data_IF_183437677134
#
_entry.id   IF_183437677134
#
_cell.length_a   1.000
_cell.length_b   1.000
_cell.length_c   1.000
_cell.angle_alpha   90.00
_cell.angle_beta   90.00
_cell.angle_gamma   90.00
#
_symmetry.space_group_name_H-M   'P 1'
#
loop_
_entity.id
_entity.type
_entity.pdbx_description
1 polymer ?
#
# COMPACT_ATOMS: atom_id res chain seq x y z
N UNK A 1 -13.94 -2.58 -19.41
CA UNK A 1 -13.57 -1.37 -18.65
C UNK A 1 -12.55 -2.40 -17.56
N UNK A 2 -11.30 -1.44 -17.28
CA UNK A 2 -10.06 -1.61 -16.38
C UNK A 2 -10.72 -2.47 -14.97
N UNK A 3 -9.90 -3.47 -14.22
CA UNK A 3 -10.20 -3.83 -12.98
C UNK A 3 -9.61 -3.85 -12.13
N UNK A 4 -9.65 -3.26 -10.82
CA UNK A 4 -8.34 -2.60 -9.53
C UNK A 4 -8.84 -3.27 -8.93
N UNK A 5 -7.39 -4.42 -8.42
CA UNK A 5 -7.56 -5.43 -7.38
C UNK A 5 -6.56 -4.90 -6.19
N UNK A 6 -7.38 -4.43 -4.64
CA UNK A 6 -7.11 -4.01 -3.81
C UNK A 6 -6.81 -5.00 -3.05
N UNK A 7 -5.61 -4.73 -2.13
CA UNK A 7 -5.34 -6.20 -1.43
C UNK A 7 -4.64 -5.48 -0.21
N UNK A 8 -4.90 -6.24 1.01
CA UNK A 8 -3.92 -5.95 2.65
C UNK A 8 -2.76 -6.38 2.34
N UNK A 9 -1.20 -5.61 2.58
CA UNK A 9 0.23 -6.49 2.51
C UNK A 9 -0.15 -7.95 3.81
N UNK A 10 0.65 -9.00 3.34
CA UNK A 10 0.45 -10.41 4.41
C UNK A 10 0.81 -9.67 5.50
N UNK A 11 1.08 -10.66 6.21
CA UNK A 11 1.54 -10.71 7.83
C UNK A 11 2.82 -9.61 8.25
N UNK A 12 2.65 -8.10 8.74
CA UNK A 12 3.79 -7.78 9.30
C UNK A 12 4.35 -8.13 10.61
N UNK A 13 5.78 -7.80 10.92
CA UNK A 13 6.12 -8.31 12.15
C UNK A 13 5.05 -7.27 13.10
N UNK A 14 4.69 -6.00 12.32
CA UNK A 14 3.63 -5.34 13.93
C UNK A 14 2.52 -6.25 14.04
N UNK A 15 1.87 -6.63 13.21
CA UNK A 15 0.60 -7.91 13.32
C UNK A 15 1.34 -8.84 14.42
N UNK A 16 2.21 -9.59 13.98
CA UNK A 16 2.42 -10.63 15.20
C UNK A 16 2.90 -10.27 16.59
N UNK A 17 4.04 -9.33 16.51
CA UNK A 17 4.87 -8.97 17.59
C UNK A 17 4.92 -7.51 17.77
N UNK A 18 4.50 -7.35 19.15
CA UNK A 18 3.68 -6.28 19.73
C UNK A 18 4.73 -5.02 19.78
N UNK A 19 6.30 -5.45 20.45
CA UNK A 19 7.18 -4.66 20.52
C UNK A 19 7.47 -4.06 18.87
N UNK A 20 6.99 -4.77 17.76
CA UNK A 20 7.47 -3.71 16.83
C UNK A 20 6.09 -2.73 16.09
N UNK A 21 5.40 -2.78 17.02
CA UNK A 21 4.07 -1.71 16.72
C UNK A 21 4.81 -0.45 17.20
N UNK A 22 5.86 -0.01 17.70
CA UNK A 22 6.09 1.56 17.88
C UNK A 22 7.64 1.48 17.45
N UNK A 23 8.32 0.44 16.95
CA UNK A 23 8.65 0.15 15.20
C UNK A 23 8.05 1.10 14.22
N UNK A 24 9.16 1.86 13.53
CA UNK A 24 8.89 2.67 12.57
C UNK A 24 9.08 1.24 11.02
N UNK A 25 8.03 1.33 10.18
CA UNK A 25 8.10 0.96 9.03
C UNK A 25 8.34 -0.59 9.10
N UNK A 26 7.66 -1.41 10.09
CA UNK A 26 8.50 -2.96 9.94
C UNK A 26 8.08 -3.63 8.42
N UNK A 27 8.65 -4.65 8.17
CA UNK A 27 8.37 -5.87 7.48
C UNK A 27 7.68 -6.43 7.99
N UNK A 28 8.02 -7.62 7.19
CA UNK A 28 6.97 -8.88 6.57
C UNK A 28 7.43 -9.85 7.71
N UNK A 29 6.97 -10.80 8.17
CA UNK A 29 7.48 -12.14 9.31
C UNK A 29 7.78 -13.13 7.84
N UNK A 30 8.21 -13.73 8.39
CA UNK A 30 8.75 -15.04 7.48
C UNK A 30 7.25 -15.32 7.16
N UNK A 31 6.13 -16.09 8.09
CA UNK A 31 5.05 -16.75 7.50
C UNK A 31 4.63 -15.35 6.38
N UNK A 32 4.52 -13.91 6.45
CA UNK A 32 3.97 -12.93 5.77
C UNK A 32 4.21 -13.35 4.32
N UNK A 33 5.79 -13.42 4.14
CA UNK A 33 6.30 -13.55 2.90
C UNK A 33 5.84 -15.22 2.18
N UNK A 34 5.66 -16.12 3.50
CA UNK A 34 5.53 -17.36 2.44
C UNK A 34 3.45 -17.45 2.22
N UNK A 35 3.15 -16.60 2.53
CA UNK A 35 1.87 -16.24 2.36
C UNK A 35 1.50 -15.57 1.22
N UNK A 36 2.74 -14.60 0.72
CA UNK A 36 2.33 -13.81 -0.68
C UNK A 36 2.81 -14.79 -1.66
N UNK A 37 3.95 -15.91 -1.51
CA UNK A 37 4.61 -16.95 -2.43
C UNK A 37 3.40 -18.08 -2.72
N UNK A 38 2.26 -17.86 -1.68
CA UNK A 38 1.19 -19.35 -1.61
C UNK A 38 0.34 -18.53 -1.99
N UNK A 39 0.06 -17.16 -2.53
CA UNK A 39 -0.80 -16.25 -3.00
C UNK A 39 -1.11 -16.20 -4.47
N UNK A 40 0.10 -16.31 -4.90
CA UNK A 40 0.79 -15.69 -6.14
C UNK A 40 0.03 -16.81 -7.21
N UNK A 41 0.20 -18.06 -7.38
CA UNK A 41 -0.09 -19.47 -8.37
C UNK A 41 -1.87 -19.22 -8.31
N UNK A 42 -2.96 -18.49 -6.99
CA UNK A 42 -4.09 -18.47 -6.98
C UNK A 42 -4.44 -17.83 -7.20
N UNK A 43 -4.07 -16.08 -7.69
CA UNK A 43 -4.34 -15.38 -8.27
C UNK A 43 -4.89 -15.02 -10.24
N UNK A 44 -5.96 -15.28 -10.62
CA UNK A 44 -6.52 -16.01 -11.97
C UNK A 44 -6.27 -14.79 -12.76
N UNK A 45 -5.63 -13.42 -12.21
CA UNK A 45 -5.42 -12.83 -13.55
C UNK A 45 -3.76 -12.34 -13.37
N UNK A 46 -3.15 -12.96 -13.27
CA UNK A 46 -1.67 -12.82 -12.90
C UNK A 46 -1.03 -12.20 -14.43
N UNK A 47 -1.62 -12.63 -15.61
CA UNK A 47 -1.05 -12.89 -16.94
C UNK A 47 -1.45 -11.16 -17.17
N UNK A 48 -2.70 -11.07 -16.90
CA UNK A 48 -3.23 -9.60 -17.50
C UNK A 48 -3.04 -8.52 -16.58
N UNK A 49 -2.24 -8.55 -15.74
CA UNK A 49 -1.89 -7.72 -14.42
C UNK A 49 -0.62 -6.48 -15.67
N UNK A 50 -1.30 -5.29 -15.76
CA UNK A 50 -0.46 -4.34 -16.50
C UNK A 50 0.25 -3.26 -15.39
N UNK A 51 -0.44 -2.84 -13.93
CA UNK A 51 0.34 -2.15 -13.24
C UNK A 51 0.14 -2.63 -11.39
N UNK A 52 1.30 -2.17 -11.59
CA UNK A 52 1.36 -2.50 -9.88
C UNK A 52 1.32 -1.25 -8.94
N UNK A 53 0.95 -0.68 -7.88
CA UNK A 53 0.44 0.24 -7.29
C UNK A 53 0.39 -0.32 -6.05
N UNK A 54 1.42 0.43 -4.99
CA UNK A 54 1.77 -0.12 -3.72
C UNK A 54 1.73 1.10 -2.81
N UNK A 55 1.27 0.92 -1.46
CA UNK A 55 2.14 2.17 -0.57
C UNK A 55 3.51 1.67 -0.32
N UNK A 56 3.84 3.30 -0.06
CA UNK A 56 5.53 3.36 0.09
C UNK A 56 5.80 2.59 1.84
N UNK A 57 5.16 1.94 2.23
CA UNK A 57 5.72 1.26 3.42
C UNK A 57 6.06 -0.20 2.96
N UNK A 58 7.57 -0.90 3.47
CA UNK A 58 8.57 -1.83 3.37
C UNK A 58 7.60 -3.26 3.11
N UNK A 59 6.52 -3.20 4.05
CA UNK A 59 5.33 -4.81 4.14
C UNK A 59 4.77 -4.56 2.47
N UNK A 60 4.58 -3.48 2.50
CA UNK A 60 3.32 -3.40 1.39
C UNK A 60 3.99 -3.71 -0.03
N UNK A 61 5.54 -2.84 0.23
CA UNK A 61 6.63 -2.96 -1.35
C UNK A 61 7.20 -4.56 -1.03
N UNK A 62 7.31 -5.26 0.06
CA UNK A 62 7.32 -6.14 -0.30
C UNK A 62 6.30 -7.22 -0.44
N UNK A 63 5.04 -7.39 0.23
CA UNK A 63 4.08 -8.28 -0.45
C UNK A 63 3.86 -7.97 -2.03
N UNK A 64 3.79 -6.88 -2.41
CA UNK A 64 3.82 -6.50 -4.04
C UNK A 64 4.79 -7.38 -4.60
N UNK A 65 6.25 -7.31 -4.43
CA UNK A 65 7.38 -7.92 -4.98
C UNK A 65 7.14 -9.04 -4.83
N UNK A 66 6.48 -10.18 -3.72
CA UNK A 66 6.53 -11.48 -3.54
C UNK A 66 5.37 -12.16 -4.21
N UNK A 67 4.38 -11.15 -4.14
CA UNK A 67 3.13 -12.26 -4.46
C UNK A 67 2.92 -11.83 -6.02
N UNK A 68 2.95 -10.59 -6.92
CA UNK A 68 3.48 -10.35 -8.20
C UNK A 68 4.74 -10.27 -8.71
N UNK A 69 6.13 -11.49 -8.39
CA UNK A 69 6.78 -11.37 -9.10
C UNK A 69 7.08 -11.57 -10.36
N UNK A 70 6.30 -12.23 -11.06
CA UNK A 70 6.04 -12.53 -11.96
C UNK A 70 6.10 -11.07 -13.12
N UNK A 71 5.53 -10.17 -11.88
CA UNK A 71 5.22 -8.89 -13.04
C UNK A 71 6.24 -8.09 -12.70
N UNK A 72 6.14 -7.85 -11.26
CA UNK A 72 7.54 -6.30 -11.01
C UNK A 72 8.92 -7.06 -11.20
N UNK A 73 9.33 -7.96 -11.90
CA UNK A 73 10.43 -8.40 -12.46
C UNK A 73 10.67 -7.63 -13.85
N UNK A 74 9.29 -7.03 -14.25
CA UNK A 74 9.59 -6.48 -15.74
C UNK A 74 9.18 -5.25 -15.39
N UNK A 75 8.78 -4.49 -14.50
CA UNK A 75 8.29 -2.95 -14.36
C UNK A 75 8.38 -2.55 -13.06
N UNK A 76 8.50 -1.26 -12.67
CA UNK A 76 8.66 -0.58 -11.51
C UNK A 76 7.17 -0.78 -10.92
N UNK A 77 7.00 -0.74 -9.12
CA UNK A 77 5.81 -0.51 -8.63
C UNK A 77 6.05 0.93 -8.31
N UNK A 78 4.67 1.54 -8.77
CA UNK A 78 4.60 2.81 -8.41
C UNK A 78 4.15 2.98 -6.96
N UNK A 79 4.86 3.89 -6.25
CA UNK A 79 4.54 4.29 -4.96
C UNK A 79 3.29 5.17 -4.55
N UNK A 80 2.56 4.93 -3.90
CA UNK A 80 1.30 6.24 -4.08
C UNK A 80 1.32 6.41 -2.85
N UNK A 81 1.59 7.31 -1.83
CA UNK A 81 1.53 7.82 -0.27
C UNK A 81 0.38 7.29 0.34
N UNK A 82 -0.97 8.10 -0.75
CA UNK A 82 -1.95 7.80 -0.12
C UNK A 82 -2.62 7.07 0.34
N UNK A 83 -2.33 5.63 -0.26
CA UNK A 83 -2.61 4.62 0.22
C UNK A 83 -1.71 4.06 1.71
N UNK A 84 -0.84 4.94 2.33
CA UNK A 84 -0.50 4.70 3.27
C UNK A 84 -1.27 4.18 4.95
N UNK A 85 -0.88 3.46 5.71
CA UNK A 85 -2.28 3.23 6.95
C UNK A 85 -2.74 4.20 7.43
N UNK A 86 -3.90 3.88 7.71
CA UNK A 86 -4.60 4.97 8.50
C UNK A 86 -4.43 4.56 9.89
N UNK A 87 -3.44 4.75 10.66
CA UNK A 87 -3.30 4.29 11.91
C UNK A 87 -1.85 5.29 12.69
N UNK A 88 -1.92 5.71 13.91
CA UNK A 88 -1.45 6.21 15.11
C UNK A 88 -0.16 5.59 15.78
N UNK A 89 -0.16 4.09 15.14
CA UNK A 89 1.41 3.39 15.83
C UNK A 89 2.15 3.88 15.11
N UNK A 90 2.99 3.05 15.64
CA UNK A 90 5.17 4.04 15.24
C UNK A 90 4.96 3.35 14.32
N UNK A 91 4.49 1.99 13.66
CA UNK A 91 4.29 0.94 12.66
C UNK A 91 3.57 1.59 11.65
N UNK A 92 2.80 2.51 11.47
CA UNK A 92 1.73 3.45 10.48
C UNK A 92 2.59 4.05 9.93
N UNK A 93 3.75 4.46 10.34
CA UNK A 93 4.52 5.63 9.35
C UNK A 93 5.87 4.75 8.41
N UNK A 94 5.85 5.19 7.54
CA UNK A 94 7.16 5.01 6.39
C UNK A 94 7.83 5.35 6.95
N UNK A 95 9.36 5.07 5.77
CA UNK A 95 10.42 5.05 5.41
C UNK A 95 10.39 6.59 4.65
N UNK A 96 11.99 7.15 4.84
CA UNK A 96 12.14 8.08 3.81
C UNK A 96 12.15 8.14 2.56
N UNK A 97 12.07 8.57 1.64
CA UNK A 97 12.19 8.29 0.05
C UNK A 97 13.72 7.73 -0.21
N UNK A 98 14.94 8.05 0.41
CA UNK A 98 15.99 7.98 0.30
C UNK A 98 16.26 6.77 0.91
N UNK A 99 15.82 6.33 1.84
CA UNK A 99 15.94 4.85 2.27
C UNK A 99 15.22 3.79 1.77
N UNK A 100 13.85 4.14 1.00
CA UNK A 100 13.17 3.23 0.17
C UNK A 100 14.19 2.92 -0.74
N UNK A 101 14.58 3.81 -1.67
CA UNK A 101 15.16 3.99 -3.12
C UNK A 101 16.95 3.26 -2.30
N UNK A 102 17.14 3.17 -1.52
CA UNK A 102 18.24 2.57 -1.33
C UNK A 102 18.09 0.99 -0.79
N UNK A 103 17.01 0.49 -0.15
CA UNK A 103 16.67 -1.01 -0.01
C UNK A 103 15.83 -1.32 -1.46
N UNK A 104 15.37 -0.47 -1.88
CA UNK A 104 14.55 -1.68 -3.37
C UNK A 104 14.96 -0.80 -4.89
N UNK A 105 15.92 0.23 -4.82
CA UNK A 105 16.65 0.36 -6.01
C UNK A 105 15.53 0.56 -6.73
N UNK A 106 15.69 0.05 -8.22
CA UNK A 106 15.16 0.16 -9.46
C UNK A 106 13.79 -0.43 -9.40
N UNK A 107 13.41 -0.94 -8.16
CA UNK A 107 12.24 -1.91 -8.28
C UNK A 107 11.00 -1.17 -8.48
N UNK A 108 11.33 0.26 -7.54
CA UNK A 108 10.11 1.08 -7.26
C UNK A 108 9.86 2.10 -7.89
N UNK A 109 9.23 3.21 -8.04
CA UNK A 109 9.15 4.58 -8.41
C UNK A 109 8.19 5.09 -7.39
N UNK A 110 9.31 6.50 -7.57
CA UNK A 110 9.03 7.19 -6.17
C UNK A 110 8.60 8.44 -6.90
N UNK A 111 7.91 8.97 -8.05
CA UNK A 111 8.09 10.27 -8.64
C UNK A 111 6.84 10.78 -7.73
N UNK A 112 5.95 10.13 -7.72
CA UNK A 112 4.62 10.18 -6.36
C UNK A 112 4.93 10.77 -4.87
N UNK A 113 5.86 9.98 -4.48
CA UNK A 113 6.52 10.01 -3.09
C UNK A 113 7.09 11.84 -2.54
N UNK A 114 6.40 12.68 -2.16
CA UNK A 114 7.07 13.92 -1.87
C UNK A 114 7.93 13.49 -0.46
N UNK A 115 8.60 14.68 -1.20
CA UNK A 115 9.67 14.22 0.63
C UNK A 115 9.41 14.65 1.60
N UNK A 116 9.11 13.81 2.90
CA UNK A 116 8.50 14.14 3.96
C UNK A 116 7.20 13.66 4.33
N UNK A 117 6.90 13.19 3.67
CA UNK A 117 5.65 12.04 3.03
C UNK A 117 5.33 11.57 4.42
N UNK A 118 6.33 10.85 5.28
CA UNK A 118 6.24 10.21 6.61
C UNK A 118 6.22 10.74 7.47
N UNK A 119 5.68 12.40 7.48
CA UNK A 119 6.01 12.99 9.23
C UNK A 119 5.17 12.35 9.99
N UNK A 120 5.08 12.88 11.30
CA UNK A 120 4.33 12.12 11.90
C UNK A 120 3.49 13.56 13.00
N UNK A 121 3.63 14.67 11.90
CA UNK A 121 3.07 16.18 13.10
C UNK A 121 1.76 16.14 12.44
N UNK A 122 0.65 16.93 13.24
CA UNK A 122 -0.69 17.14 13.21
C UNK A 122 -0.59 17.97 11.53
N UNK A 123 0.41 18.79 11.09
CA UNK A 123 0.38 19.10 9.94
C UNK A 123 0.10 18.16 8.39
N UNK A 124 1.20 17.47 9.00
CA UNK A 124 0.69 16.25 7.98
C UNK A 124 0.24 15.98 6.61
N UNK A 125 0.00 15.83 5.32
CA UNK A 125 -1.40 15.68 5.18
C UNK A 125 -1.74 13.82 5.25
N UNK A 126 -0.68 13.09 5.63
CA UNK A 126 -0.59 11.95 6.34
C UNK A 126 -0.75 11.75 7.56
N UNK A 127 -0.93 12.51 8.32
CA UNK A 127 -2.11 12.39 10.21
C UNK A 127 -2.89 11.26 10.22
N UNK A 128 -2.76 10.88 11.65
CA UNK A 128 -3.67 10.30 11.62
C UNK A 128 -5.13 11.20 12.15
N UNK A 129 -5.98 11.44 11.14
CA UNK A 129 -7.20 12.70 11.39
C UNK A 129 -7.89 12.22 10.45
N UNK A 130 -9.51 11.71 10.76
CA UNK A 130 -10.13 11.28 9.65
C UNK A 130 -10.33 11.99 8.32
N UNK A 131 -10.50 13.08 8.58
CA UNK A 131 -10.63 14.26 7.16
C UNK A 131 -9.43 14.11 6.55
N UNK A 132 -7.81 14.04 7.02
CA UNK A 132 -6.79 14.05 6.72
C UNK A 132 -7.03 12.54 5.30
N UNK A 133 -7.36 11.46 6.66
CA UNK A 133 -7.47 10.42 5.88
C UNK A 133 -8.74 9.84 4.49
N UNK A 134 -9.90 10.60 4.75
CA UNK A 134 -10.54 10.64 3.70
C UNK A 134 -9.70 11.53 2.47
N UNK A 135 -9.78 12.94 2.80
CA UNK A 135 -9.38 13.60 1.84
C UNK A 135 -7.87 12.82 1.10
N UNK A 136 -7.29 12.28 1.98
CA UNK A 136 -6.16 11.41 1.21
C UNK A 136 -6.33 10.11 0.19
N UNK A 137 -7.45 9.48 0.81
CA UNK A 137 -7.76 8.32 0.29
C UNK A 137 -9.13 8.57 -0.91
N UNK A 138 -9.93 9.71 -0.70
CA UNK A 138 -10.26 10.18 -1.92
C UNK A 138 -9.37 10.46 -3.49
N UNK A 139 -7.86 10.96 -3.03
CA UNK A 139 -7.22 11.38 -4.05
C UNK A 139 -6.61 10.08 -4.54
N UNK A 140 -6.25 9.44 -3.97
CA UNK A 140 -6.03 7.55 -4.20
C UNK A 140 -6.95 7.46 -4.67
N UNK A 141 -8.66 7.38 -4.67
CA UNK A 141 -9.46 6.85 -6.15
C UNK A 141 -9.50 7.40 -7.10
N UNK A 142 -9.39 8.83 -7.25
CA UNK A 142 -8.57 9.59 -8.07
C UNK A 142 -7.89 8.89 -8.92
N UNK A 143 -7.06 9.49 -8.26
CA UNK A 143 -5.43 8.62 -8.97
C UNK A 143 -5.71 7.56 -9.60
N UNK A 144 -6.24 5.81 -9.04
CA UNK A 144 -6.29 5.30 -9.30
C UNK A 144 -7.24 4.84 -10.44
N UNK A 145 -7.99 5.86 -10.80
CA UNK A 145 -9.35 5.85 -11.98
C UNK A 145 -8.58 6.41 -12.69
N UNK A 146 -7.84 7.54 -12.85
CA UNK A 146 -7.04 7.96 -14.42
C UNK A 146 -5.87 7.20 -14.80
N UNK A 147 -5.07 6.32 -13.89
CA UNK A 147 -4.50 5.30 -14.19
C UNK A 147 -5.23 3.86 -15.14
N UNK A 148 -6.35 3.16 -14.37
CA UNK A 148 -6.98 2.43 -15.19
C UNK A 148 -7.90 2.85 -16.20
N UNK A 149 -8.01 4.28 -16.84
CA UNK A 149 -8.75 4.63 -17.68
C UNK A 149 -7.52 4.64 -18.77
N UNK A 150 -6.13 5.32 -18.32
CA UNK A 150 -5.11 5.17 -19.24
C UNK A 150 -4.83 3.83 -19.86
N UNK A 151 -4.80 2.86 -19.07
CA UNK A 151 -4.24 1.35 -18.99
C UNK A 151 -5.67 0.62 -20.42
N UNK A 152 -6.48 1.33 -20.00
CA UNK A 152 -7.77 0.76 -21.02
C UNK A 152 -8.44 -0.62 -20.83
N UNK A 153 -9.15 -0.94 -21.70
CA UNK A 153 -9.82 -2.38 -21.34
C UNK A 153 -8.98 -3.66 -20.97
N UNK A 154 -9.74 -4.19 -19.94
CA UNK A 154 -9.33 -6.02 -20.20
C UNK A 154 -7.67 -5.61 -18.98
N UNK A 155 -7.06 -3.99 -18.82
CA UNK A 155 -6.56 -3.85 -17.86
C UNK A 155 -6.22 -4.81 -16.40
N UNK A 156 -5.64 -4.64 -15.59
CA UNK A 156 -5.60 -5.37 -13.70
C UNK A 156 -4.41 -4.71 -13.00
N UNK A 157 -4.89 -3.48 -12.81
CA UNK A 157 -4.08 -2.97 -12.02
C UNK A 157 -4.29 -3.73 -10.35
N UNK A 158 -3.31 -3.73 -9.62
CA UNK A 158 -2.89 -4.29 -8.71
C UNK A 158 -2.64 -3.29 -7.53
N UNK A 159 -3.29 -2.83 -6.58
CA UNK A 159 -3.25 -1.77 -5.55
C UNK A 159 -2.82 -2.99 -4.18
N UNK A 160 -1.80 -2.39 -3.86
CA UNK A 160 -1.28 -2.86 -2.56
C UNK A 160 -1.45 -1.97 -1.29
N UNK A 161 -2.38 -2.17 0.03
CA UNK A 161 -2.42 -1.18 1.10
C UNK A 161 -2.55 -2.38 2.31
N UNK A 162 -3.40 -1.60 3.16
CA UNK A 162 -2.92 -1.92 4.96
C UNK A 162 -4.49 -1.96 4.90
N UNK A 163 -4.91 -2.54 6.52
CA UNK A 163 -5.92 -3.05 6.51
C UNK A 163 -7.60 -2.01 7.08
N UNK A 164 -6.59 -0.57 7.71
CA UNK A 164 -8.19 0.54 8.22
C UNK A 164 -7.80 1.02 6.49
N UNK A 165 -7.20 1.81 6.01
CA UNK A 165 -6.84 2.43 4.56
C UNK A 165 -7.51 1.20 3.41
N UNK A 166 -7.65 0.39 3.34
CA UNK A 166 -8.62 -0.61 2.43
C UNK A 166 -10.06 -0.36 2.37
N UNK A 167 -10.46 0.23 3.34
CA UNK A 167 -12.04 0.02 3.76
C UNK A 167 -12.20 1.73 3.32
N UNK A 168 -11.45 2.90 3.13
CA UNK A 168 -11.67 3.75 2.65
C UNK A 168 -12.04 3.91 1.38
N UNK A 169 -10.41 3.21 0.76
CA UNK A 169 -10.24 3.13 -0.60
C UNK A 169 -11.36 2.75 -1.38
N UNK A 170 -12.05 1.80 -0.98
CA UNK A 170 -13.42 0.84 -1.71
C UNK A 170 -14.41 1.48 -0.83
N UNK A 171 -14.60 2.50 -0.08
CA UNK A 171 -15.87 2.67 0.70
C UNK A 171 -16.53 1.57 1.41
N UNK A 172 -15.64 0.72 1.67
CA UNK A 172 -16.62 -0.79 2.44
C UNK A 172 -15.86 -0.61 4.19
N UNK A 173 -17.07 -0.35 4.63
CA UNK A 173 -17.17 -0.44 5.50
C UNK A 173 -17.82 -1.29 6.58
N UNK A 174 -18.40 -2.54 5.88
CA UNK A 174 -19.32 -3.46 6.43
C UNK A 174 -18.52 -4.32 7.37
N UNK A 175 -19.07 -4.43 8.76
CA UNK A 175 -18.41 -5.40 9.81
C UNK A 175 -17.28 -4.24 10.53
N UNK A 176 -16.81 -3.06 10.53
CA UNK A 176 -16.10 -2.28 10.80
C UNK A 176 -16.76 -1.07 11.03
N UNK A 177 -15.99 -0.80 13.04
CA UNK A 177 -16.30 1.27 13.06
C UNK A 177 -15.37 1.83 12.77
N UNK A 178 -15.42 2.86 12.38
CA UNK A 178 -14.71 3.81 11.19
C UNK A 178 -13.92 4.74 12.55
N UNK A 179 -13.21 5.42 12.68
CA UNK A 179 -12.46 5.75 13.75
C UNK A 179 -13.10 6.72 13.85
N UNK A 180 -13.70 7.07 15.36
CA UNK A 180 -14.54 7.83 15.83
C UNK A 180 -14.23 9.48 15.73
N UNK A 181 -14.62 10.72 15.55
CA UNK A 181 -14.38 11.67 16.23
C UNK A 181 -13.47 11.59 17.73
N UNK A 182 -12.43 13.01 17.84
CA UNK A 182 -12.77 12.91 19.00
C UNK A 182 -13.58 14.31 19.62
#
# INVERSE_FOLDING_TARGET
MATIHVFRHAEGMHNRFVEFRKTRDPDLTEEGRQQCRDFAPKFPYMDKVTHLVSSPMRRAINSTLLAFAAVSTRQKIILLPELTEAGSLGSSFGSDPSELLREFGDKVDLDAVPKQWNRLDPSSQFAYVLEKIEARTAAAREWLMELALAAGEGSHVVVMTHGQTAHFVTDDFEGVKPPSHP
#
